data_IF_826686468406
#
_entry.id   IF_826686468406
#
_cell.length_a   1.000
_cell.length_b   1.000
_cell.length_c   1.000
_cell.angle_alpha   90.00
_cell.angle_beta   90.00
_cell.angle_gamma   90.00
#
_symmetry.space_group_name_H-M   'P 1'
#
loop_
_entity.id
_entity.type
_entity.pdbx_description
1 polymer ?
#
# COMPACT_ATOMS: atom_id res chain seq x y z
N UNK A 1 4.15 -9.37 7.58
CA UNK A 1 3.31 -10.10 7.46
C UNK A 1 2.68 -10.85 6.07
N UNK A 2 3.19 -11.63 5.94
CA UNK A 2 2.75 -12.64 4.59
C UNK A 2 2.48 -14.14 4.72
N UNK A 3 1.48 -14.69 3.96
CA UNK A 3 1.30 -16.41 4.35
C UNK A 3 2.71 -16.91 3.89
N UNK A 4 2.62 -17.97 4.39
CA UNK A 4 4.00 -18.78 3.96
C UNK A 4 3.57 -19.73 2.58
N UNK A 5 4.69 -19.68 2.02
CA UNK A 5 4.69 -19.88 0.65
C UNK A 5 3.50 -19.01 -0.30
N UNK A 6 2.86 -17.92 -0.14
CA UNK A 6 2.37 -16.87 -0.77
C UNK A 6 2.55 -17.09 -2.11
N UNK A 7 2.49 -16.92 -3.50
CA UNK A 7 2.52 -17.28 -4.40
C UNK A 7 3.07 -16.02 -5.49
N UNK A 8 2.26 -15.31 -4.53
CA UNK A 8 2.84 -13.59 -5.14
C UNK A 8 4.46 -13.20 -4.33
N UNK A 9 4.79 -13.42 -3.43
CA UNK A 9 5.46 -12.98 -2.69
C UNK A 9 7.18 -14.49 -3.26
N UNK A 10 6.45 -15.34 -3.68
CA UNK A 10 7.57 -16.52 -4.30
C UNK A 10 8.30 -15.60 -5.33
N UNK A 11 7.05 -15.20 -6.84
CA UNK A 11 7.12 -14.77 -7.56
C UNK A 11 7.82 -13.38 -7.71
N UNK A 12 7.16 -12.44 -6.46
CA UNK A 12 8.21 -11.39 -6.56
C UNK A 12 9.60 -11.49 -6.15
N UNK A 13 9.57 -12.04 -5.15
CA UNK A 13 11.36 -12.55 -4.85
C UNK A 13 11.99 -13.06 -6.08
N UNK A 14 11.67 -13.90 -7.02
CA UNK A 14 12.37 -13.95 -8.31
C UNK A 14 12.59 -13.05 -9.03
N UNK A 15 11.38 -11.97 -9.41
CA UNK A 15 11.75 -11.01 -9.75
C UNK A 15 12.51 -9.96 -9.45
N UNK A 16 12.28 -9.75 -8.28
CA UNK A 16 13.64 -8.89 -7.29
C UNK A 16 15.38 -9.41 -7.41
N UNK A 17 14.95 -10.95 -7.04
CA UNK A 17 16.57 -11.64 -7.63
C UNK A 17 17.10 -11.30 -8.89
N UNK A 18 16.22 -11.37 -10.14
CA UNK A 18 16.71 -11.16 -11.57
C UNK A 18 17.12 -10.10 -11.87
N UNK A 19 16.36 -8.84 -11.16
CA UNK A 19 16.49 -7.66 -11.48
C UNK A 19 17.65 -6.89 -10.19
N UNK A 20 18.38 -7.44 -9.61
CA UNK A 20 19.37 -7.08 -8.35
C UNK A 20 19.93 -5.96 -8.48
N UNK A 21 20.09 -5.33 -9.74
CA UNK A 21 21.42 -4.26 -10.06
C UNK A 21 20.81 -3.56 -10.30
N UNK A 22 19.18 -2.92 -10.17
CA UNK A 22 18.62 -2.13 -10.83
C UNK A 22 18.49 -0.65 -9.53
N UNK A 23 19.55 0.35 -9.88
CA UNK A 23 19.65 0.97 -8.95
C UNK A 23 18.03 1.92 -8.44
N UNK A 24 17.03 1.75 -9.58
CA UNK A 24 16.08 2.69 -9.25
C UNK A 24 15.31 1.77 -8.32
N UNK A 25 14.77 2.29 -7.40
CA UNK A 25 13.51 2.26 -6.23
C UNK A 25 12.01 2.06 -6.99
N UNK A 26 11.91 3.13 -7.98
CA UNK A 26 10.79 2.58 -9.24
C UNK A 26 10.97 1.33 -9.77
N UNK A 27 11.48 0.94 -9.87
CA UNK A 27 11.70 -0.62 -11.03
C UNK A 27 11.21 -1.91 -9.91
N UNK A 28 11.21 -1.58 -8.61
CA UNK A 28 10.80 -3.23 -7.68
C UNK A 28 9.27 -2.52 -7.73
N UNK A 29 8.61 -1.36 -7.99
CA UNK A 29 7.26 -1.14 -7.91
C UNK A 29 6.74 -1.37 -9.31
N UNK A 30 7.21 -0.91 -10.02
CA UNK A 30 6.71 -1.85 -11.33
C UNK A 30 6.74 -3.18 -11.56
N UNK A 31 7.72 -4.10 -10.75
CA UNK A 31 7.97 -5.16 -10.87
C UNK A 31 6.84 -5.65 -10.33
N UNK A 32 6.12 -5.28 -8.97
CA UNK A 32 5.03 -6.07 -8.60
C UNK A 32 3.83 -5.59 -9.41
N UNK A 33 3.77 -4.87 -10.07
CA UNK A 33 2.86 -4.63 -10.90
C UNK A 33 2.75 -5.44 -12.00
N UNK A 34 3.94 -5.68 -12.82
CA UNK A 34 4.29 -6.41 -13.62
C UNK A 34 4.10 -7.63 -13.76
N UNK A 35 4.03 -8.43 -12.20
CA UNK A 35 3.55 -9.93 -11.64
C UNK A 35 2.10 -9.69 -11.55
N UNK A 36 1.49 -9.06 -10.92
CA UNK A 36 -0.40 -8.45 -10.93
C UNK A 36 -0.66 -8.10 -12.37
N UNK A 37 -0.29 -8.26 -13.47
CA UNK A 37 -0.43 -8.04 -14.84
C UNK A 37 -0.38 -9.31 -15.57
N UNK A 38 0.72 -10.09 -15.14
CA UNK A 38 1.02 -11.07 -16.07
C UNK A 38 0.50 -12.22 -15.38
N UNK A 39 0.04 -12.30 -14.24
CA UNK A 39 -0.91 -13.60 -13.37
C UNK A 39 -1.93 -12.85 -12.14
N UNK A 40 -2.87 -12.22 -13.19
CA UNK A 40 -4.14 -11.64 -12.68
C UNK A 40 -5.26 -12.64 -11.85
N UNK A 41 -4.96 -13.85 -11.55
CA UNK A 41 -5.07 -15.12 -11.26
C UNK A 41 -4.69 -15.07 -9.65
N UNK A 42 -3.50 -14.04 -9.40
CA UNK A 42 -2.73 -14.18 -8.06
C UNK A 42 -3.87 -12.91 -7.27
N UNK A 43 -4.39 -12.28 -8.12
CA UNK A 43 -5.42 -10.91 -7.55
C UNK A 43 -6.15 -11.67 -6.81
N UNK A 44 -6.97 -12.59 -6.95
CA UNK A 44 -8.07 -12.95 -6.58
C UNK A 44 -7.51 -14.27 -5.54
N UNK A 45 -6.54 -14.83 -5.28
CA UNK A 45 -6.01 -15.45 -3.83
C UNK A 45 -6.24 -14.43 -2.66
N UNK A 46 -5.87 -13.04 -2.75
CA UNK A 46 -5.93 -12.53 -1.56
C UNK A 46 -6.57 -11.52 -1.87
N UNK A 47 -7.50 -11.13 -2.44
CA UNK A 47 -8.22 -9.61 -2.67
C UNK A 47 -8.14 -8.36 -2.35
N UNK A 48 -7.83 -8.69 -0.89
CA UNK A 48 -7.62 -7.61 0.09
C UNK A 48 -6.28 -7.12 0.17
N UNK A 49 -5.44 -7.11 -0.48
CA UNK A 49 -3.71 -7.01 -0.81
C UNK A 49 -3.27 -5.99 -0.95
N UNK A 50 -4.00 -5.34 -2.00
CA UNK A 50 -3.78 -4.62 -2.78
C UNK A 50 -4.49 -3.19 -2.86
N UNK A 51 -4.06 -2.49 -1.92
CA UNK A 51 -4.47 -0.89 -1.88
C UNK A 51 -3.33 -0.16 -2.40
N UNK A 52 -2.98 0.56 -3.75
CA UNK A 52 -2.52 1.47 -4.65
C UNK A 52 -3.03 2.88 -3.46
N UNK A 53 -2.01 3.62 -3.21
CA UNK A 53 -1.61 5.48 -3.21
C UNK A 53 -0.83 5.73 -4.02
N UNK A 54 -1.60 7.10 -4.45
CA UNK A 54 -0.43 7.91 -5.20
C UNK A 54 -0.96 9.15 -5.10
N UNK A 55 -0.47 10.20 -4.81
CA UNK A 55 -1.01 11.30 -5.06
C UNK A 55 -2.01 11.38 -3.38
N UNK A 56 -1.67 11.16 -2.61
CA UNK A 56 -2.59 10.95 -1.34
C UNK A 56 -3.66 10.65 -1.30
N UNK A 57 -4.00 9.54 -2.55
CA UNK A 57 -5.49 8.90 -2.88
C UNK A 57 -5.32 7.51 -3.18
N UNK A 58 -6.10 6.67 -2.86
CA UNK A 58 -5.63 5.64 -2.42
C UNK A 58 -6.70 4.54 -3.20
N UNK A 59 -6.52 3.61 -3.90
CA UNK A 59 -7.37 2.81 -4.70
C UNK A 59 -7.32 1.44 -4.42
N UNK A 60 -8.08 0.51 -3.93
CA UNK A 60 -8.57 -1.02 -3.84
C UNK A 60 -8.30 -1.17 -5.69
N UNK A 61 -7.52 -2.09 -5.60
CA UNK A 61 -7.22 -2.35 -7.27
C UNK A 61 -8.53 -3.86 -7.57
N UNK A 62 -8.94 -3.96 -6.85
CA UNK A 62 -10.45 -4.63 -7.47
C UNK A 62 -12.04 -3.49 -7.56
N UNK A 63 -11.00 -2.46 -7.22
CA UNK A 63 -12.23 -1.17 -7.73
C UNK A 63 -12.18 -1.09 -9.56
N UNK A 64 -13.59 -1.33 -9.89
CA UNK A 64 -13.17 -0.77 -11.77
C UNK A 64 -12.63 0.82 -12.01
N UNK A 65 -11.65 0.52 -12.96
CA UNK A 65 -10.86 1.80 -12.91
C UNK A 65 -9.69 2.24 -12.42
N UNK A 66 -8.94 1.11 -11.45
CA UNK A 66 -8.38 1.60 -10.24
C UNK A 66 -7.05 1.97 -11.13
N UNK A 67 -6.66 1.40 -12.38
CA UNK A 67 -5.73 2.20 -13.29
C UNK A 67 -5.96 3.78 -13.76
N UNK A 68 -5.03 4.65 -13.05
CA UNK A 68 -5.40 5.75 -13.69
C UNK A 68 -3.85 6.29 -13.96
N UNK A 69 -3.75 7.02 -15.05
CA UNK A 69 -2.04 7.81 -15.53
C UNK A 69 -2.06 8.98 -14.31
N UNK A 70 -0.54 9.07 -14.06
CA UNK A 70 -0.07 10.15 -13.16
C UNK A 70 -0.97 11.37 -13.06
N UNK A 71 -1.08 11.54 -13.96
CA UNK A 71 -1.94 13.42 -14.18
C UNK A 71 -3.40 13.04 -13.82
N UNK A 72 -4.01 11.79 -14.08
CA UNK A 72 -5.45 11.35 -13.89
C UNK A 72 -6.28 10.82 -12.84
N UNK A 73 -5.41 10.73 -11.68
CA UNK A 73 -5.46 10.27 -10.33
C UNK A 73 -6.84 10.89 -9.81
N UNK A 74 -8.02 10.31 -10.13
CA UNK A 74 -9.31 10.77 -9.69
C UNK A 74 -9.27 10.26 -8.54
N UNK A 75 -10.02 10.19 -7.55
CA UNK A 75 -10.27 9.85 -6.26
C UNK A 75 -11.44 8.64 -6.11
N UNK A 76 -10.91 7.42 -5.76
CA UNK A 76 -11.18 5.91 -5.51
C UNK A 76 -12.74 5.67 -5.21
N UNK A 77 -13.20 4.54 -5.10
CA UNK A 77 -14.69 4.27 -4.84
C UNK A 77 -14.02 4.44 -2.93
N UNK A 78 -14.91 4.23 -2.20
CA UNK A 78 -14.87 4.45 -0.99
C UNK A 78 -14.73 2.91 -0.27
N UNK A 79 -13.71 2.45 0.45
CA UNK A 79 -13.25 1.47 0.68
C UNK A 79 -13.24 1.46 2.56
N UNK A 80 -13.24 0.56 2.95
CA UNK A 80 -12.45 0.53 4.95
C UNK A 80 -11.00 0.00 4.67
N UNK A 81 -10.30 0.69 4.53
CA UNK A 81 -8.65 0.23 4.97
C UNK A 81 -8.58 -0.90 5.71
N UNK A 82 -9.15 -0.53 7.14
CA UNK A 82 -9.19 -1.80 8.05
C UNK A 82 -9.75 -3.23 8.11
N UNK A 83 -11.11 -2.90 7.31
CA UNK A 83 -11.50 -4.22 7.03
C UNK A 83 -11.27 -4.78 5.89
N UNK A 84 -10.99 -4.51 4.81
CA UNK A 84 -11.17 -4.21 3.12
C UNK A 84 -9.86 -4.68 2.48
N UNK A 85 -8.71 -4.53 3.46
CA UNK A 85 -7.37 -4.33 3.28
C UNK A 85 -6.84 -5.02 4.12
N UNK A 86 -5.49 -6.14 3.78
CA UNK A 86 -4.22 -6.51 4.71
C UNK A 86 -3.04 -5.86 4.45
N UNK A 87 -2.94 -4.95 3.88
CA UNK A 87 -2.01 -4.20 3.12
C UNK A 87 -1.90 -2.82 2.55
N UNK A 88 -1.66 -1.76 2.68
CA UNK A 88 -1.67 -0.72 2.11
C UNK A 88 0.15 -0.35 1.83
N UNK A 89 0.39 -0.08 0.35
CA UNK A 89 1.62 -0.11 0.00
C UNK A 89 1.53 1.98 -0.48
N UNK A 90 2.14 2.79 -0.04
CA UNK A 90 2.44 3.82 -0.79
C UNK A 90 3.48 4.00 -1.36
N UNK A 91 3.21 4.40 -2.58
CA UNK A 91 4.19 4.62 -3.92
C UNK A 91 4.92 6.13 -3.71
N UNK A 92 4.61 7.08 -3.02
CA UNK A 92 4.90 8.14 -2.74
C UNK A 92 5.92 8.20 -1.71
N UNK A 93 6.21 9.11 -1.96
CA UNK A 93 7.66 10.21 -0.47
C UNK A 93 5.90 9.96 0.58
N UNK A 94 6.66 8.83 1.69
CA UNK A 94 5.63 8.87 2.59
C UNK A 94 5.78 10.24 3.66
N UNK A 95 4.93 11.40 3.92
CA UNK A 95 5.12 12.69 4.37
C UNK A 95 5.59 11.99 5.32
N UNK A 96 6.61 12.74 5.83
CA UNK A 96 7.10 13.43 7.39
C UNK A 96 5.57 13.44 7.93
N UNK A 97 5.44 12.66 9.08
CA UNK A 97 4.54 12.97 9.49
C UNK A 97 5.27 13.21 11.25
N UNK A 98 4.68 14.50 11.97
CA UNK A 98 5.15 15.04 13.22
C UNK A 98 4.33 14.66 13.77
N UNK A 99 4.51 14.98 14.97
CA UNK A 99 3.67 14.26 16.27
C UNK A 99 1.97 15.06 16.38
N UNK A 100 2.10 16.56 15.85
CA UNK A 100 0.98 17.56 15.87
C UNK A 100 0.57 17.11 14.67
N UNK A 101 0.40 16.60 13.30
CA UNK A 101 0.01 16.13 12.51
C UNK A 101 -1.03 14.66 12.87
N UNK A 102 -0.86 13.50 13.44
CA UNK A 102 -0.48 12.56 14.09
C UNK A 102 -1.75 13.10 15.03
N UNK A 103 -1.59 14.00 15.66
CA UNK A 103 -2.60 14.10 17.12
C UNK A 103 -3.56 14.99 16.46
N UNK A 104 -3.85 15.46 15.70
CA UNK A 104 -4.75 16.85 15.26
C UNK A 104 -5.15 16.86 13.89
N UNK A 105 -4.87 15.86 12.44
CA UNK A 105 -5.22 15.96 11.65
C UNK A 105 -5.97 14.81 11.51
N UNK A 106 -6.77 14.87 9.51
CA UNK A 106 -6.99 13.80 9.43
C UNK A 106 -6.70 13.31 8.05
N UNK A 107 -7.21 11.51 7.39
CA UNK A 107 -7.06 10.91 6.59
C UNK A 107 -6.57 9.77 6.44
N UNK A 108 -6.34 9.04 5.33
CA UNK A 108 -5.50 7.39 5.74
C UNK A 108 -4.17 7.79 6.20
N UNK A 109 -3.37 8.04 5.75
CA UNK A 109 -2.10 8.06 6.68
C UNK A 109 -2.24 8.35 7.97
N UNK A 110 -2.56 9.52 8.69
CA UNK A 110 -2.65 9.66 9.85
C UNK A 110 -3.48 8.94 10.79
N UNK A 111 -4.98 8.39 10.32
CA UNK A 111 -5.77 7.28 10.70
C UNK A 111 -5.00 5.66 10.90
N UNK A 112 -4.10 5.43 9.90
CA UNK A 112 -3.46 4.59 9.88
C UNK A 112 -1.96 4.69 10.86
N UNK A 113 -1.27 5.66 10.85
CA UNK A 113 -0.70 6.10 11.94
C UNK A 113 -1.01 5.79 13.24
N UNK A 114 -1.78 6.65 13.67
CA UNK A 114 -2.65 6.24 14.83
C UNK A 114 -2.99 4.73 15.71
N UNK A 115 -3.83 4.17 14.47
CA UNK A 115 -4.04 2.58 14.65
C UNK A 115 -2.54 2.26 14.97
N UNK A 116 -1.29 2.36 14.06
CA UNK A 116 -0.45 1.15 14.57
C UNK A 116 -0.30 1.72 15.86
N UNK A 117 0.05 3.00 15.84
CA UNK A 117 0.65 3.42 17.60
C UNK A 117 -0.40 2.98 18.67
N UNK A 118 -1.91 2.88 18.56
CA UNK A 118 -2.53 2.02 19.58
C UNK A 118 -2.35 0.66 19.81
N UNK A 119 -2.32 -0.26 18.39
CA UNK A 119 -1.97 -1.30 18.28
C UNK A 119 -0.97 -2.03 19.13
N UNK A 120 -0.12 -1.08 18.78
CA UNK A 120 1.49 -1.01 19.91
C UNK A 120 1.25 -0.72 21.45
N UNK A 121 0.15 -0.77 21.75
CA UNK A 121 -0.05 -0.01 22.74
C UNK A 121 0.90 1.68 23.47
N UNK A 122 0.97 2.21 22.34
CA UNK A 122 1.12 3.82 22.49
C UNK A 122 0.31 4.59 22.58
N UNK A 123 0.06 5.43 24.00
CA UNK A 123 -1.23 6.15 24.12
C UNK A 123 -0.47 7.35 23.80
N UNK A 124 -1.36 8.06 21.73
CA UNK A 124 -0.71 9.34 21.45
C UNK A 124 -0.74 10.82 22.11
N UNK A 125 -1.40 10.63 23.37
CA UNK A 125 -1.69 11.82 23.74
C UNK A 125 -0.49 12.13 24.99
N UNK A 126 0.54 11.05 25.27
CA UNK A 126 1.42 10.85 26.29
C UNK A 126 2.78 10.90 25.44
N UNK A 127 2.56 11.10 23.82
CA UNK A 127 3.89 11.12 23.14
C UNK A 127 3.89 12.59 23.09
N UNK A 128 5.38 13.47 23.23
CA UNK A 128 6.01 14.79 23.53
C UNK A 128 6.97 15.14 22.73
#
# INVERSE_FOLDING_TARGET
MAKKNAKYLLKLRGVLQKYRQNQYWFNDHFMAYKIIETAPEIIFLDRHLQVKCLNHNCHPTWHPNYKSGLTQNKPGGPFSWQNDTLSVHWTDTFPELDLDMVKYTSGMIVEVSRHVLQTSGIIIQDLR
#
